data_IF_691817328713
#
_entry.id   IF_691817328713
#
_cell.length_a   1.000
_cell.length_b   1.000
_cell.length_c   1.000
_cell.angle_alpha   90.00
_cell.angle_beta   90.00
_cell.angle_gamma   90.00
#
_symmetry.space_group_name_H-M   'P 1'
#
loop_
_entity.id
_entity.type
_entity.pdbx_description
1 polymer ?
#
# COMPACT_ATOMS: atom_id res chain seq x y z
N UNK A 1 2.00 10.75 -0.57
CA UNK A 1 2.72 10.24 0.73
C UNK A 1 3.97 10.16 0.70
N UNK A 2 4.59 9.09 -0.20
CA UNK A 2 5.93 8.67 0.07
C UNK A 2 6.88 9.92 -0.61
N UNK A 3 6.34 11.13 -1.13
CA UNK A 3 7.00 12.31 -1.53
C UNK A 3 7.16 12.69 0.30
N UNK A 4 6.33 13.03 1.17
CA UNK A 4 6.54 13.10 2.39
C UNK A 4 7.56 12.59 3.01
N UNK A 5 7.44 11.31 2.88
CA UNK A 5 8.71 10.63 3.96
C UNK A 5 9.95 10.81 3.58
N UNK A 6 10.61 11.39 2.35
CA UNK A 6 11.74 11.60 1.60
C UNK A 6 11.76 13.30 2.46
N UNK A 7 10.40 14.02 2.34
CA UNK A 7 11.32 15.51 3.36
C UNK A 7 11.01 14.97 4.35
N UNK A 8 10.66 13.98 5.11
CA UNK A 8 10.80 13.99 6.30
C UNK A 8 11.96 12.82 6.92
N UNK A 9 12.68 11.80 6.52
CA UNK A 9 13.77 11.50 6.76
C UNK A 9 15.11 12.59 6.61
N UNK A 10 14.92 13.60 5.49
CA UNK A 10 15.75 14.53 6.30
C UNK A 10 15.33 15.28 7.52
N UNK A 11 14.06 15.58 7.80
CA UNK A 11 13.08 16.34 8.72
C UNK A 11 14.03 16.04 10.35
N UNK A 12 13.79 14.62 10.35
CA UNK A 12 14.59 13.95 11.68
C UNK A 12 15.51 14.28 12.38
N UNK A 13 16.69 14.16 10.37
CA UNK A 13 18.31 14.43 10.88
C UNK A 13 18.11 16.22 11.19
N UNK A 14 17.19 16.85 11.36
CA UNK A 14 17.48 18.27 11.84
C UNK A 14 16.35 18.73 12.77
N UNK A 15 16.04 17.83 13.71
CA UNK A 15 15.15 18.06 14.84
C UNK A 15 13.89 19.14 14.71
N UNK A 16 13.26 19.17 13.98
CA UNK A 16 11.67 19.80 13.32
C UNK A 16 10.88 19.32 13.95
N UNK A 17 10.00 20.22 14.56
CA UNK A 17 8.99 20.09 15.36
C UNK A 17 7.65 19.22 14.26
N UNK A 18 6.78 18.63 14.84
CA UNK A 18 5.36 18.21 13.85
C UNK A 18 4.72 19.78 13.29
N UNK A 19 4.92 20.34 14.25
CA UNK A 19 4.27 22.03 13.44
C UNK A 19 4.90 22.50 12.42
N UNK A 20 6.12 22.41 12.49
CA UNK A 20 7.25 22.75 12.04
C UNK A 20 7.02 22.35 10.38
N UNK A 21 6.89 21.17 10.97
CA UNK A 21 6.83 19.60 9.54
C UNK A 21 5.49 20.59 8.83
N UNK A 22 4.22 20.32 9.74
CA UNK A 22 2.67 20.53 9.17
C UNK A 22 3.04 21.53 7.92
N UNK A 23 3.39 22.76 8.84
CA UNK A 23 3.81 24.23 8.02
C UNK A 23 4.40 23.84 6.80
N UNK A 24 5.41 23.39 6.50
CA UNK A 24 6.84 22.98 5.82
C UNK A 24 5.51 22.27 4.35
N UNK A 25 4.43 21.16 5.07
CA UNK A 25 4.16 20.66 4.22
C UNK A 25 2.73 21.25 3.40
N UNK A 26 2.17 22.41 4.29
CA UNK A 26 1.23 23.00 3.71
C UNK A 26 1.94 23.98 2.45
N UNK A 27 2.90 24.64 2.79
CA UNK A 27 3.90 25.29 1.74
C UNK A 27 4.22 24.82 0.67
N UNK A 28 4.50 23.21 0.29
CA UNK A 28 5.06 22.56 -0.38
C UNK A 28 3.42 22.32 -1.77
N UNK A 29 2.78 21.90 -0.19
CA UNK A 29 1.80 21.03 -1.19
C UNK A 29 0.10 21.88 -1.06
N UNK A 30 0.54 22.81 -0.04
CA UNK A 30 -0.72 23.61 -0.47
C UNK A 30 -2.13 22.47 -0.01
N UNK A 31 -3.61 22.33 -0.61
CA UNK A 31 -4.59 21.44 -0.25
C UNK A 31 -4.48 20.28 -0.33
N UNK A 32 -3.14 19.31 -1.06
CA UNK A 32 -2.93 18.40 -1.02
C UNK A 32 -2.07 18.09 0.14
N UNK A 33 -2.05 19.21 1.04
CA UNK A 33 -0.88 18.63 2.24
C UNK A 33 -1.52 17.30 3.16
N UNK A 34 -1.00 17.12 3.87
CA UNK A 34 -1.64 15.56 4.78
C UNK A 34 -2.05 16.99 5.81
N UNK A 35 -3.67 16.37 6.83
CA UNK A 35 -3.81 17.03 7.59
C UNK A 35 -3.04 17.33 9.01
N UNK A 36 -2.90 17.94 9.69
CA UNK A 36 -2.13 18.07 11.04
C UNK A 36 -2.17 16.78 12.11
N UNK A 37 -3.57 15.93 12.03
CA UNK A 37 -3.46 14.92 12.46
C UNK A 37 -3.10 13.68 11.68
N UNK A 38 -2.94 13.84 10.74
CA UNK A 38 -1.68 12.68 9.85
C UNK A 38 -0.42 12.87 10.11
N UNK A 39 -0.56 14.22 10.12
CA UNK A 39 1.68 14.57 10.28
C UNK A 39 1.37 13.92 12.09
N UNK A 40 1.03 14.15 13.07
CA UNK A 40 0.95 13.44 14.54
C UNK A 40 0.88 12.55 14.99
N UNK A 41 0.05 11.43 13.68
CA UNK A 41 -0.10 10.02 14.33
C UNK A 41 1.25 9.92 14.05
N UNK A 42 2.14 10.00 12.22
CA UNK A 42 2.96 9.35 11.99
C UNK A 42 3.98 10.39 13.11
N UNK A 43 4.38 11.24 13.33
CA UNK A 43 5.25 11.38 14.72
C UNK A 43 5.19 10.21 15.89
N UNK A 44 4.09 10.21 15.87
CA UNK A 44 4.35 9.30 17.02
C UNK A 44 4.60 7.88 16.55
N UNK A 45 4.06 7.30 15.43
CA UNK A 45 4.68 6.12 14.88
C UNK A 45 5.89 5.90 15.09
N UNK A 46 6.56 7.15 14.77
CA UNK A 46 8.46 7.00 14.13
C UNK A 46 8.79 7.07 15.53
N UNK A 47 8.28 8.03 16.66
CA UNK A 47 8.67 7.98 18.19
C UNK A 47 9.09 6.58 18.80
N UNK A 48 7.72 5.39 18.41
CA UNK A 48 7.56 4.27 18.73
C UNK A 48 8.43 3.46 18.10
N UNK A 49 9.10 3.64 17.35
CA UNK A 49 10.72 2.95 16.11
C UNK A 49 9.78 1.81 15.38
N UNK A 50 8.68 2.57 14.88
CA UNK A 50 7.97 1.77 13.31
C UNK A 50 8.32 2.48 12.02
N UNK A 51 9.42 1.77 11.78
CA UNK A 51 9.90 2.31 10.42
C UNK A 51 9.24 1.99 9.17
N UNK A 52 8.28 1.00 9.65
CA UNK A 52 7.32 0.51 8.52
C UNK A 52 6.37 1.23 7.94
N UNK A 53 6.29 1.66 6.53
CA UNK A 53 5.72 2.68 5.41
C UNK A 53 4.46 2.36 4.72
N UNK A 54 4.63 1.25 4.86
CA UNK A 54 3.50 0.32 4.00
C UNK A 54 2.01 0.65 4.96
N UNK A 55 0.88 0.93 4.13
CA UNK A 55 -0.20 0.68 4.91
C UNK A 55 -0.11 -0.32 5.48
N UNK A 56 -0.57 -0.84 6.56
CA UNK A 56 -1.28 -1.94 7.42
C UNK A 56 -2.19 -2.55 6.73
N UNK A 57 -2.12 -3.77 6.68
CA UNK A 57 -3.42 -4.21 5.87
C UNK A 57 -4.78 -3.64 5.96
N UNK A 58 -5.71 -3.38 5.33
CA UNK A 58 -6.33 -3.10 5.14
C UNK A 58 -7.63 -4.18 5.72
N UNK A 59 -8.23 -3.61 6.74
CA UNK A 59 -9.53 -4.75 6.90
C UNK A 59 -10.64 -4.55 6.20
N UNK A 60 -10.88 -5.54 4.88
CA UNK A 60 -11.26 -5.50 3.98
C UNK A 60 -11.29 -7.03 3.28
N UNK A 61 -12.44 -7.12 2.36
CA UNK A 61 -11.94 -8.61 1.46
C UNK A 61 -10.71 -9.12 1.13
N UNK A 62 -10.37 -9.68 1.29
CA UNK A 62 -8.72 -10.09 0.82
C UNK A 62 -8.94 -9.91 -0.73
N UNK A 63 -8.10 -9.79 -1.44
CA UNK A 63 -7.46 -10.20 -2.90
C UNK A 63 -7.77 -11.37 -3.59
N UNK A 64 -8.84 -11.61 -3.88
CA UNK A 64 -9.01 -13.44 -3.80
C UNK A 64 -8.09 -13.60 -5.33
N UNK A 65 -7.85 -12.47 -5.90
CA UNK A 65 -7.25 -12.64 -7.57
C UNK A 65 -5.97 -12.73 -7.47
N UNK A 66 -5.45 -12.50 -6.30
CA UNK A 66 -3.88 -12.29 -6.13
C UNK A 66 -3.25 -13.34 -5.03
N UNK A 67 -3.67 -14.19 -5.12
CA UNK A 67 -3.36 -15.21 -3.92
C UNK A 67 -2.07 -16.22 -4.53
N UNK A 68 -1.49 -16.68 -3.41
CA UNK A 68 -0.09 -17.40 -4.07
C UNK A 68 -0.58 -18.75 -4.94
N UNK A 69 -2.13 -19.31 -4.19
CA UNK A 69 -2.84 -20.22 -5.09
C UNK A 69 -3.08 -20.18 -6.42
N UNK A 70 -3.78 -18.99 -6.56
CA UNK A 70 -4.05 -18.21 -7.93
C UNK A 70 -2.87 -18.18 -8.81
N UNK A 71 -2.05 -17.26 -8.22
CA UNK A 71 -0.59 -17.21 -9.43
C UNK A 71 0.19 -18.32 -9.66
N UNK A 72 0.17 -19.73 -8.85
CA UNK A 72 1.23 -20.87 -9.34
C UNK A 72 -0.23 -21.65 -10.03
N UNK A 73 -1.53 -21.19 -10.28
CA UNK A 73 -2.64 -21.73 -10.96
C UNK A 73 -2.08 -21.57 -12.32
N UNK A 74 -2.12 -19.98 -12.31
CA UNK A 74 -2.16 -19.54 -13.88
C UNK A 74 -0.52 -19.42 -14.26
N UNK A 75 0.44 -19.64 -13.72
CA UNK A 75 1.62 -20.24 -13.63
C UNK A 75 1.56 -22.20 -14.94
N UNK A 76 1.09 -23.03 -14.31
CA UNK A 76 0.86 -24.02 -14.33
C UNK A 76 -0.18 -24.39 -15.65
N UNK A 77 -1.27 -23.19 -15.92
CA UNK A 77 -2.23 -23.23 -17.06
C UNK A 77 -1.35 -22.90 -17.91
N UNK A 78 -0.33 -21.63 -18.49
CA UNK A 78 0.98 -21.42 -18.98
C UNK A 78 1.41 -21.58 -19.50
N UNK A 79 2.04 -23.00 -18.37
CA UNK A 79 2.99 -24.41 -18.80
C UNK A 79 2.41 -25.20 -19.59
N UNK A 80 0.83 -25.59 -19.17
CA UNK A 80 0.59 -26.96 -19.74
C UNK A 80 -0.10 -26.18 -21.14
N UNK A 81 -0.79 -25.05 -21.41
CA UNK A 81 -1.10 -24.56 -22.97
C UNK A 81 -1.06 -22.67 -22.83
N UNK A 82 -0.04 -22.45 -23.75
CA UNK A 82 0.37 -21.10 -24.14
C UNK A 82 -0.83 -20.69 -24.73
N UNK A 83 -1.54 -20.65 -25.21
CA UNK A 83 -2.67 -20.76 -26.12
C UNK A 83 -3.93 -20.36 -25.90
N UNK A 84 -3.86 -20.38 -24.20
CA UNK A 84 -5.10 -20.11 -23.66
C UNK A 84 -5.22 -18.55 -23.41
N UNK A 85 -6.29 -17.93 -23.51
CA UNK A 85 -7.14 -16.72 -23.79
C UNK A 85 -7.22 -16.21 -22.23
N UNK A 86 -7.31 -14.92 -22.05
CA UNK A 86 -7.09 -14.03 -20.62
C UNK A 86 -8.54 -14.68 -19.69
N UNK A 87 -9.85 -14.71 -21.05
CA UNK A 87 -10.88 -14.85 -20.64
C UNK A 87 -10.71 -16.29 -19.43
N UNK A 88 -10.67 -17.16 -20.77
CA UNK A 88 -10.69 -18.81 -20.23
C UNK A 88 -9.76 -18.90 -18.54
N UNK A 89 -8.54 -18.03 -18.46
CA UNK A 89 -7.93 -18.06 -17.10
C UNK A 89 -8.90 -17.43 -16.25
N UNK A 90 -9.78 -16.33 -16.63
CA UNK A 90 -10.02 -15.31 -16.07
C UNK A 90 -11.64 -16.41 -15.50
N UNK A 91 -12.11 -16.72 -16.25
CA UNK A 91 -13.21 -17.80 -16.07
C UNK A 91 -12.90 -18.94 -14.53
N UNK A 92 -11.66 -19.64 -14.96
CA UNK A 92 -11.31 -20.61 -14.35
C UNK A 92 -10.94 -20.00 -12.95
N UNK A 93 -9.80 -19.08 -12.54
CA UNK A 93 -9.90 -18.02 -11.42
C UNK A 93 -11.55 -18.08 -10.42
N UNK A 94 -12.65 -17.33 -11.52
CA UNK A 94 -13.89 -17.00 -11.03
C UNK A 94 -14.28 -18.05 -10.45
N UNK A 95 -14.61 -19.43 -10.90
CA UNK A 95 -15.17 -20.76 -10.13
C UNK A 95 -14.39 -20.84 -8.89
N UNK A 96 -13.51 -20.28 -8.70
CA UNK A 96 -12.57 -20.55 -7.08
C UNK A 96 -13.00 -19.49 -6.15
N UNK A 97 -13.22 -18.29 -6.51
CA UNK A 97 -14.24 -17.27 -5.66
C UNK A 97 -15.58 -17.46 -4.86
N UNK A 98 -16.24 -18.46 -5.88
CA UNK A 98 -17.81 -18.73 -5.51
C UNK A 98 -17.40 -20.23 -4.23
N UNK A 99 -16.46 -20.46 -4.28
CA UNK A 99 -16.56 -22.08 -3.51
C UNK A 99 -16.20 -21.95 -2.13
N UNK A 100 -15.74 -20.60 -1.86
CA UNK A 100 -15.01 -19.94 -0.32
C UNK A 100 -15.83 -18.62 0.31
N UNK A 101 -17.22 -18.67 -0.33
CA UNK A 101 -18.07 -17.41 0.08
C UNK A 101 -19.23 -18.64 1.39
#
# INVERSE_FOLDING_TARGET
MVRMLHSRRRSERHGKTETETHEMLVKLYGVEAASKKCVFEWFKRFSDGTEDVEDEPRSGRPPTSTTPDNIERVRWMLADDRRLSLRMIAEELRRQCEQHC
#
